data_IF_235164586787
#
_entry.id   IF_235164586787
#
_cell.length_a   1.000
_cell.length_b   1.000
_cell.length_c   1.000
_cell.angle_alpha   90.00
_cell.angle_beta   90.00
_cell.angle_gamma   90.00
#
_symmetry.space_group_name_H-M   'P 1'
#
loop_
_entity.id
_entity.type
_entity.pdbx_description
1 polymer ?
#
# COMPACT_ATOMS: atom_id res chain seq x y z
N UNK A 1 64.83 42.62 20.59
CA UNK A 1 64.63 43.58 19.42
C UNK A 1 64.63 42.14 19.05
N UNK A 2 63.53 42.78 18.39
CA UNK A 2 62.64 41.94 16.74
C UNK A 2 62.94 41.06 16.33
N UNK A 3 61.56 40.18 15.79
CA UNK A 3 60.53 40.55 15.27
C UNK A 3 60.60 39.48 13.89
N UNK A 4 58.96 38.52 13.51
CA UNK A 4 58.67 37.56 12.87
C UNK A 4 59.25 36.92 12.31
N UNK A 5 58.61 35.78 11.81
CA UNK A 5 57.41 35.20 12.06
C UNK A 5 56.68 33.62 11.19
N UNK A 6 56.03 33.08 12.44
CA UNK A 6 55.54 31.84 11.24
C UNK A 6 54.28 32.25 10.62
N UNK A 7 54.69 31.78 9.65
CA UNK A 7 53.92 31.47 8.47
C UNK A 7 52.68 30.75 8.26
N UNK A 8 51.89 30.48 9.11
CA UNK A 8 50.61 30.41 9.54
C UNK A 8 50.51 30.13 7.95
N UNK A 9 49.87 29.47 7.11
CA UNK A 9 49.12 29.31 6.04
C UNK A 9 48.11 28.95 6.51
N UNK A 10 47.29 29.73 6.94
CA UNK A 10 45.52 29.78 6.87
C UNK A 10 45.17 29.38 5.81
N UNK A 11 44.66 28.30 5.07
CA UNK A 11 43.74 28.07 3.91
C UNK A 11 42.38 29.40 4.09
N UNK A 12 41.80 29.82 3.55
CA UNK A 12 40.41 30.21 3.70
C UNK A 12 39.61 29.19 2.85
N UNK A 13 39.23 28.13 3.43
CA UNK A 13 38.32 27.41 2.30
C UNK A 13 36.83 27.20 3.20
N UNK A 14 36.33 27.61 4.47
CA UNK A 14 35.31 27.82 5.14
C UNK A 14 34.57 29.20 5.58
N UNK A 15 33.90 29.33 4.70
CA UNK A 15 32.92 30.14 4.71
C UNK A 15 31.96 30.62 3.92
N UNK A 16 31.97 30.02 2.53
CA UNK A 16 31.09 30.12 1.31
C UNK A 16 29.85 29.06 0.71
N UNK A 17 29.82 28.15 1.75
CA UNK A 17 29.74 27.05 1.12
C UNK A 17 28.20 26.66 2.16
N UNK A 18 27.57 26.82 2.97
CA UNK A 18 26.32 26.76 3.69
C UNK A 18 25.45 27.05 2.92
N UNK A 19 25.54 28.48 2.46
CA UNK A 19 24.16 29.17 1.46
C UNK A 19 24.24 28.51 0.38
N UNK A 20 25.13 28.27 0.05
CA UNK A 20 24.85 27.41 -1.78
C UNK A 20 24.49 25.69 -1.31
N UNK A 21 24.78 25.48 -0.14
CA UNK A 21 24.41 23.85 0.12
C UNK A 21 23.01 23.78 0.10
N UNK A 22 22.65 25.16 1.38
CA UNK A 22 20.89 25.08 0.99
C UNK A 22 20.22 25.39 0.68
N UNK A 23 20.62 25.84 -0.47
CA UNK A 23 19.85 26.28 -2.23
C UNK A 23 20.10 25.07 -3.10
N UNK A 24 20.96 24.04 -2.85
CA UNK A 24 21.35 23.06 -3.64
C UNK A 24 19.91 21.68 -3.09
N UNK A 25 20.15 21.62 -1.99
CA UNK A 25 19.39 21.08 -1.15
C UNK A 25 17.59 21.45 -1.33
N UNK A 26 17.67 22.39 -0.78
CA UNK A 26 16.07 23.29 -1.21
C UNK A 26 15.75 23.11 -2.90
N UNK A 27 16.37 23.13 -3.84
CA UNK A 27 16.01 23.36 -5.27
C UNK A 27 15.96 21.88 -5.58
N UNK A 28 16.84 20.65 -4.60
CA UNK A 28 16.33 19.48 -5.08
C UNK A 28 15.58 18.93 -4.23
N UNK A 29 15.06 19.09 -3.04
CA UNK A 29 13.66 19.16 -2.34
C UNK A 29 12.45 19.55 -3.45
N UNK A 30 12.53 20.76 -3.69
CA UNK A 30 11.55 21.02 -4.76
C UNK A 30 11.70 19.81 -6.01
N UNK A 31 12.46 19.86 -6.87
CA UNK A 31 12.48 18.66 -8.05
C UNK A 31 12.08 17.58 -7.80
N UNK A 32 12.47 16.66 -6.40
CA UNK A 32 11.91 15.36 -5.77
C UNK A 32 10.50 15.67 -5.59
N UNK A 33 9.61 16.78 -5.14
CA UNK A 33 8.24 17.17 -4.66
C UNK A 33 7.56 17.07 -6.40
N UNK A 34 8.41 18.07 -7.20
CA UNK A 34 7.83 18.06 -8.61
C UNK A 34 7.77 16.71 -9.37
N UNK A 35 8.85 16.03 -9.27
CA UNK A 35 9.18 14.42 -9.81
C UNK A 35 7.80 13.67 -9.27
N UNK A 36 7.74 13.71 -7.34
CA UNK A 36 6.79 12.76 -7.20
C UNK A 36 5.18 13.82 -7.89
N UNK A 37 4.67 14.33 -7.49
CA UNK A 37 3.88 14.84 -7.91
C UNK A 37 3.72 14.54 -9.43
N UNK A 38 4.35 14.82 -10.57
CA UNK A 38 4.30 14.52 -11.90
C UNK A 38 4.09 12.55 -11.80
N UNK A 39 4.93 11.96 -11.24
CA UNK A 39 4.60 10.90 -10.94
C UNK A 39 3.17 10.01 -10.43
N UNK A 40 2.47 10.73 -9.30
CA UNK A 40 1.07 11.01 -8.82
C UNK A 40 0.29 11.10 -10.15
N UNK A 41 0.49 12.06 -10.77
CA UNK A 41 -0.45 12.79 -12.32
C UNK A 41 -0.38 11.67 -13.23
N UNK A 42 0.54 11.02 -13.49
CA UNK A 42 1.07 9.86 -14.23
C UNK A 42 0.11 8.38 -14.09
N UNK A 43 0.01 8.12 -12.85
CA UNK A 43 -0.91 7.39 -12.28
C UNK A 43 -2.12 7.29 -12.04
N UNK A 44 -2.51 8.68 -11.68
CA UNK A 44 -4.19 9.16 -12.00
C UNK A 44 -4.71 8.62 -13.40
N UNK A 45 -3.82 9.31 -14.31
CA UNK A 45 -4.36 9.59 -15.88
C UNK A 45 -3.87 7.40 -16.08
N UNK A 46 -3.56 6.66 -15.76
CA UNK A 46 -4.00 5.47 -16.31
C UNK A 46 -5.26 4.94 -15.31
N UNK A 47 -5.85 5.40 -14.44
CA UNK A 47 -7.17 5.10 -13.63
C UNK A 47 -8.20 5.42 -14.97
N UNK A 48 -7.90 6.35 -15.19
CA UNK A 48 -9.08 7.45 -16.34
C UNK A 48 -8.91 6.84 -17.27
N UNK A 49 -8.10 5.58 -17.95
CA UNK A 49 -8.62 5.17 -18.82
C UNK A 49 -9.94 4.28 -19.24
N UNK A 50 -10.66 5.06 -20.63
CA UNK A 50 -12.10 4.33 -20.78
C UNK A 50 -11.74 2.63 -21.21
N UNK A 51 -10.78 2.30 -21.78
CA UNK A 51 -10.57 0.62 -21.79
C UNK A 51 -11.00 -0.21 -20.50
N UNK A 52 -10.41 0.80 -18.98
CA UNK A 52 -11.26 -0.13 -17.82
C UNK A 52 -12.47 -0.27 -17.73
N UNK A 53 -13.29 0.84 -17.75
CA UNK A 53 -14.38 0.59 -18.12
C UNK A 53 -15.45 -0.31 -18.83
N UNK A 54 -14.49 -0.45 -19.90
CA UNK A 54 -15.34 -1.25 -21.25
C UNK A 54 -15.22 -2.56 -20.27
N UNK A 55 -14.07 -3.26 -19.51
CA UNK A 55 -14.26 -4.07 -19.17
C UNK A 55 -15.08 -4.77 -17.67
N UNK A 56 -15.54 -3.39 -16.90
CA UNK A 56 -16.54 -3.46 -16.28
C UNK A 56 -17.99 -3.59 -16.84
N UNK A 57 -18.24 -2.99 -18.23
CA UNK A 57 -19.56 -2.94 -18.96
C UNK A 57 -19.91 -4.32 -19.40
N UNK A 58 -18.69 -5.45 -19.42
CA UNK A 58 -19.02 -6.73 -19.68
C UNK A 58 -19.95 -7.03 -18.98
N UNK A 59 -21.11 -7.64 -19.04
CA UNK A 59 -22.20 -8.33 -18.52
C UNK A 59 -21.60 -9.76 -17.77
N UNK A 60 -21.17 -9.13 -16.43
CA UNK A 60 -21.30 -11.05 -15.64
C UNK A 60 -21.68 -11.85 -16.03
N UNK A 61 -21.46 -12.67 -16.44
CA UNK A 61 -22.24 -13.99 -16.93
C UNK A 61 -23.50 -14.15 -15.42
N UNK A 62 -24.84 -14.20 -15.64
CA UNK A 62 -25.84 -14.13 -14.81
C UNK A 62 -25.55 -15.18 -14.09
N UNK A 63 -25.01 -16.70 -14.80
CA UNK A 63 -24.40 -17.82 -13.77
C UNK A 63 -23.69 -17.46 -12.30
N UNK A 64 -22.60 -16.62 -12.71
CA UNK A 64 -21.72 -16.24 -11.57
C UNK A 64 -22.80 -15.56 -9.96
N UNK A 65 -23.32 -14.57 -10.53
CA UNK A 65 -24.22 -13.81 -9.78
C UNK A 65 -25.03 -15.02 -8.70
N UNK A 66 -25.91 -15.90 -9.50
CA UNK A 66 -26.58 -16.56 -9.07
C UNK A 66 -25.86 -17.81 -8.17
N UNK A 67 -24.52 -18.07 -8.19
CA UNK A 67 -23.02 -18.89 -7.94
C UNK A 67 -22.83 -17.89 -6.86
N UNK A 68 -22.66 -16.75 -6.72
CA UNK A 68 -22.44 -15.67 -5.32
C UNK A 68 -23.34 -16.03 -4.21
N UNK A 69 -25.11 -15.79 -4.61
CA UNK A 69 -26.04 -16.10 -3.84
C UNK A 69 -26.35 -17.61 -3.27
N UNK A 70 -25.99 -18.76 -4.17
CA UNK A 70 -25.80 -20.29 -3.19
C UNK A 70 -24.71 -20.36 -2.38
N UNK A 71 -23.67 -19.71 -2.59
CA UNK A 71 -22.83 -19.56 -1.65
C UNK A 71 -22.71 -18.74 -0.42
N UNK A 72 -23.55 -18.14 -0.49
CA UNK A 72 -23.57 -16.63 0.79
C UNK A 72 -23.98 -17.56 1.96
N UNK A 73 -22.77 -17.80 2.93
CA UNK A 73 -22.50 -18.61 4.05
C UNK A 73 -21.63 -17.53 5.15
N UNK A 74 -22.13 -17.33 6.36
CA UNK A 74 -21.47 -16.91 7.48
C UNK A 74 -20.52 -17.69 8.53
N UNK A 75 -19.50 -17.52 8.81
CA UNK A 75 -19.00 -17.73 9.73
C UNK A 75 -18.11 -16.68 10.74
N UNK A 76 -17.37 -15.80 9.74
CA UNK A 76 -16.82 -14.53 10.44
C UNK A 76 -17.41 -13.34 10.13
N UNK A 77 -17.67 -13.44 8.55
CA UNK A 77 -18.04 -12.21 8.09
C UNK A 77 -19.09 -11.38 8.29
N UNK A 78 -19.55 -10.73 7.64
CA UNK A 78 -20.82 -9.42 8.16
C UNK A 78 -21.71 -9.80 7.85
N UNK A 79 -22.10 -10.58 6.42
CA UNK A 79 -22.66 -11.06 5.69
C UNK A 79 -22.96 -12.32 4.88
N UNK A 80 -21.93 -12.50 4.22
CA UNK A 80 -22.00 -14.46 4.38
C UNK A 80 -20.77 -14.48 3.19
N UNK A 81 -20.30 -13.37 3.02
CA UNK A 81 -18.40 -13.40 2.15
C UNK A 81 -18.06 -14.51 2.44
N UNK A 82 -17.37 -15.53 3.58
CA UNK A 82 -16.91 -16.31 3.83
C UNK A 82 -17.40 -17.46 2.76
N UNK A 83 -18.55 -17.82 2.71
CA UNK A 83 -18.45 -18.56 1.45
C UNK A 83 -18.36 -18.54 0.12
N UNK A 84 -18.86 -16.83 -0.37
CA UNK A 84 -18.54 -16.62 -1.82
C UNK A 84 -16.88 -16.14 -1.72
N UNK A 85 -16.37 -15.90 -0.97
CA UNK A 85 -14.92 -16.07 -0.83
C UNK A 85 -13.71 -17.55 -1.24
N UNK A 86 -14.61 -18.47 -0.31
CA UNK A 86 -14.25 -20.05 -0.40
C UNK A 86 -14.77 -20.27 -1.77
N UNK A 87 -16.10 -20.41 -2.02
CA UNK A 87 -16.19 -20.50 -3.52
C UNK A 87 -15.45 -19.72 -4.48
N UNK A 88 -15.22 -18.71 -4.50
CA UNK A 88 -14.06 -17.89 -5.45
C UNK A 88 -12.95 -18.35 -5.73
N UNK A 89 -11.87 -18.38 -4.32
CA UNK A 89 -10.99 -19.35 -4.64
C UNK A 89 -10.96 -20.65 -4.84
N UNK A 90 -11.59 -21.84 -4.51
CA UNK A 90 -12.24 -23.09 -4.65
C UNK A 90 -11.77 -22.88 -6.50
N UNK A 91 -12.48 -22.11 -7.03
CA UNK A 91 -12.53 -21.95 -8.57
C UNK A 91 -11.73 -21.61 -9.53
N UNK A 92 -10.81 -19.88 -8.71
CA UNK A 92 -9.70 -19.45 -9.64
C UNK A 92 -8.83 -20.14 -8.86
N UNK A 93 -8.38 -20.99 -7.74
CA UNK A 93 -6.87 -20.68 -7.20
C UNK A 93 -6.48 -19.67 -6.78
N UNK A 94 -5.05 -19.81 -6.61
CA UNK A 94 -4.43 -18.37 -5.81
C UNK A 94 -2.59 -18.52 -7.12
N UNK A 95 -2.42 -17.67 -6.81
CA UNK A 95 -1.08 -17.44 -7.38
C UNK A 95 0.13 -17.47 -6.39
N UNK A 96 0.01 -17.28 -5.22
CA UNK A 96 1.21 -17.60 -4.18
C UNK A 96 0.59 -18.38 -2.79
N UNK A 97 1.98 -18.96 -2.94
CA UNK A 97 1.97 -20.05 -1.52
C UNK A 97 2.97 -19.57 -0.60
N UNK A 98 2.64 -19.48 0.64
CA UNK A 98 1.05 -19.16 0.69
C UNK A 98 0.28 -18.00 0.31
N UNK A 99 -1.00 -18.26 0.01
CA UNK A 99 -1.98 -16.95 -0.49
C UNK A 99 -1.85 -16.02 0.78
N UNK A 100 -2.40 -14.89 -0.24
CA UNK A 100 -1.74 -13.68 0.36
C UNK A 100 -3.51 -12.61 0.25
N UNK A 101 -3.79 -11.92 1.95
CA UNK A 101 -4.66 -10.83 1.33
C UNK A 101 -3.90 -9.51 1.97
N UNK A 102 -5.28 -8.79 1.55
CA UNK A 102 -5.04 -6.96 2.53
C UNK A 102 -6.40 -6.74 2.63
N UNK A 103 -6.61 -6.35 3.92
CA UNK A 103 -8.19 -6.07 4.13
C UNK A 103 -8.27 -4.37 5.55
N UNK A 104 -9.11 -3.63 5.45
CA UNK A 104 -8.85 -2.59 5.42
C UNK A 104 -10.10 -2.26 6.40
N UNK A 105 -10.50 -2.14 7.27
CA UNK A 105 -12.07 -1.73 8.04
C UNK A 105 -12.05 -2.90 9.09
N UNK A 106 -11.05 -3.77 9.37
CA UNK A 106 -11.45 -4.55 10.12
C UNK A 106 -11.70 -4.74 11.45
N UNK A 107 -11.77 -3.32 12.31
CA UNK A 107 -12.11 -2.64 13.53
C UNK A 107 -11.28 -4.11 14.52
N UNK A 108 -11.78 -4.76 15.04
CA UNK A 108 -10.92 -5.39 16.21
C UNK A 108 -10.52 -6.90 15.54
N UNK A 109 -10.56 -7.42 14.13
CA UNK A 109 -10.69 -8.53 13.46
C UNK A 109 -11.10 -9.92 14.07
N UNK A 110 -11.92 -9.65 14.95
CA UNK A 110 -13.14 -10.50 15.27
C UNK A 110 -14.63 -10.71 13.80
N UNK A 111 -14.93 -10.12 13.46
CA UNK A 111 -15.78 -9.46 12.43
C UNK A 111 -15.42 -9.19 11.00
N UNK A 112 -14.42 -10.23 10.10
CA UNK A 112 -13.88 -9.78 9.00
C UNK A 112 -13.61 -10.94 7.74
N UNK A 113 -13.73 -10.29 6.69
CA UNK A 113 -13.91 -11.36 5.44
C UNK A 113 -12.96 -12.19 5.11
N UNK A 114 -11.56 -11.48 5.99
CA UNK A 114 -10.06 -12.14 5.97
C UNK A 114 -10.36 -13.76 7.04
N UNK A 115 -10.70 -13.49 8.48
CA UNK A 115 -10.51 -14.30 9.20
C UNK A 115 -10.94 -15.90 8.89
N UNK A 116 -11.54 -16.33 8.09
CA UNK A 116 -11.50 -17.79 7.88
C UNK A 116 -10.61 -18.01 7.13
N UNK A 117 -10.22 -17.15 6.22
CA UNK A 117 -8.67 -17.14 5.14
C UNK A 117 -7.75 -17.78 6.33
N UNK A 118 -7.22 -16.49 6.90
CA UNK A 118 -6.26 -16.15 7.94
C UNK A 118 -6.08 -17.93 9.23
N UNK A 119 -7.34 -18.14 9.67
CA UNK A 119 -7.46 -19.04 11.18
C UNK A 119 -7.61 -20.80 9.91
N UNK A 120 -8.01 -20.52 9.27
CA UNK A 120 -8.39 -22.15 8.80
C UNK A 120 -7.84 -22.09 7.05
N UNK A 121 -6.82 -21.47 6.26
CA UNK A 121 -6.79 -21.68 5.26
C UNK A 121 -5.37 -21.33 5.17
N UNK A 122 -4.62 -20.78 6.02
CA UNK A 122 -2.97 -20.61 6.71
C UNK A 122 -2.92 -19.25 5.66
N UNK A 123 -4.17 -18.64 4.75
CA UNK A 123 -3.35 -16.93 4.14
C UNK A 123 -2.54 -16.37 5.18
N UNK A 124 -2.09 -15.77 4.73
CA UNK A 124 -1.48 -14.28 5.47
C UNK A 124 -1.82 -13.07 4.95
N UNK A 125 -1.78 -12.29 6.10
CA UNK A 125 -2.05 -11.01 5.34
C UNK A 125 -1.85 -9.57 6.04
N UNK A 126 -2.33 -8.29 6.02
CA UNK A 126 -2.21 -7.41 6.48
C UNK A 126 -3.43 -6.89 6.26
N UNK A 127 -3.83 -6.80 7.93
CA UNK A 127 -4.98 -6.30 8.38
C UNK A 127 -4.81 -4.79 9.10
N UNK A 128 -5.69 -3.69 8.20
CA UNK A 128 -5.54 -2.65 8.72
C UNK A 128 -6.70 -1.88 9.56
N UNK A 129 -7.06 -1.08 10.37
CA UNK A 129 -7.70 -0.07 11.10
C UNK A 129 -7.60 0.99 11.54
N UNK A 130 -8.61 1.81 11.70
CA UNK A 130 -8.01 3.40 12.36
C UNK A 130 -7.81 3.13 14.08
N UNK A 131 -8.28 2.61 15.01
CA UNK A 131 -7.65 2.50 16.33
C UNK A 131 -7.74 0.84 17.06
N UNK A 132 -7.51 -0.02 16.36
CA UNK A 132 -8.02 -1.48 16.73
C UNK A 132 -6.37 -1.86 16.47
N UNK A 133 -5.74 -1.84 16.21
CA UNK A 133 -4.19 -2.14 15.82
C UNK A 133 -3.85 -3.43 17.13
N UNK A 134 -3.92 -4.41 16.32
CA UNK A 134 -3.13 -6.28 17.36
C UNK A 134 -2.26 -6.59 16.56
N UNK A 135 -1.08 -6.76 16.68
CA UNK A 135 0.05 -7.14 16.22
C UNK A 135 0.09 -8.72 16.43
N UNK A 136 -0.57 -9.34 17.32
CA UNK A 136 -0.65 -10.77 17.61
C UNK A 136 -1.35 -11.48 16.52
N UNK A 137 -2.32 -10.88 15.71
CA UNK A 137 -2.64 -11.03 14.40
C UNK A 137 -2.37 -10.30 13.24
N UNK A 138 -1.08 -9.56 13.13
CA UNK A 138 -0.83 -8.79 11.99
C UNK A 138 -1.88 -7.51 11.22
N UNK A 139 -2.42 -7.19 12.50
CA UNK A 139 -3.74 -5.80 12.51
C UNK A 139 -2.54 -5.05 12.96
N UNK A 140 -2.87 -3.61 11.65
CA UNK A 140 -2.02 -2.14 12.02
C UNK A 140 -2.75 -1.12 12.04
#
# INVERSE_FOLDING_TARGET
MTLVSSLCIARPYVLVGTRARFMLMAVLAVCMLILVLFSCRRQIRDLNQPEYCRVISTPVSSNWIKQFQQHDYKIFSQNGEDGVLLWIFANIGTIHQPPRFVEFGVENGKQCNTRFLREHLGWQGLMMDANNADLTINLR
#
